data_IF_687007507650
#
_entry.id   IF_687007507650
#
_cell.length_a   1.000
_cell.length_b   1.000
_cell.length_c   1.000
_cell.angle_alpha   90.00
_cell.angle_beta   90.00
_cell.angle_gamma   90.00
#
_symmetry.space_group_name_H-M   'P 1'
#
loop_
_entity.id
_entity.type
_entity.pdbx_description
1 polymer ?
#
# COMPACT_ATOMS: atom_id res chain seq x y z
N UNK A 1 21.80 -3.61 -27.34
CA UNK A 1 21.52 -4.52 -26.08
C UNK A 1 21.90 -3.66 -25.09
N UNK A 2 23.21 -2.73 -24.82
CA UNK A 2 23.50 -1.87 -23.55
C UNK A 2 22.63 -0.88 -23.04
N UNK A 3 22.11 -0.37 -24.09
CA UNK A 3 21.10 1.29 -23.97
C UNK A 3 19.85 0.76 -23.25
N UNK A 4 19.22 -0.65 -23.41
CA UNK A 4 18.09 -0.60 -22.70
C UNK A 4 17.64 -0.98 -20.98
N UNK A 5 19.23 -1.94 -20.77
CA UNK A 5 19.44 -2.06 -19.81
C UNK A 5 20.08 -1.04 -18.44
N UNK A 6 20.43 -0.06 -19.18
CA UNK A 6 20.78 1.47 -18.19
C UNK A 6 19.76 2.12 -18.13
N UNK A 7 18.24 2.16 -19.44
CA UNK A 7 17.37 3.43 -19.01
C UNK A 7 16.27 2.60 -17.94
N UNK A 8 16.41 0.96 -18.05
CA UNK A 8 15.48 0.06 -17.13
C UNK A 8 15.81 0.31 -15.71
N UNK A 9 17.45 0.57 -15.59
CA UNK A 9 17.76 0.61 -14.23
C UNK A 9 18.10 2.33 -13.71
N UNK A 10 17.85 3.31 -14.64
CA UNK A 10 17.57 4.60 -14.24
C UNK A 10 15.77 4.65 -13.58
N UNK A 11 14.91 3.88 -14.23
CA UNK A 11 13.90 3.81 -14.45
C UNK A 11 12.99 3.00 -12.75
N UNK A 12 13.79 2.06 -12.93
CA UNK A 12 13.59 1.31 -11.41
C UNK A 12 14.40 2.47 -10.74
N UNK A 13 15.72 2.69 -10.30
CA UNK A 13 15.67 3.53 -9.29
C UNK A 13 15.07 4.49 -9.39
N UNK A 14 14.47 5.40 -10.07
CA UNK A 14 12.94 6.18 -10.13
C UNK A 14 12.07 5.76 -9.02
N UNK A 15 11.75 4.72 -9.55
CA UNK A 15 10.37 3.65 -8.73
C UNK A 15 10.65 3.18 -7.67
N UNK A 16 11.89 2.71 -6.71
CA UNK A 16 12.43 3.00 -5.46
C UNK A 16 12.23 3.98 -5.05
N UNK A 17 12.94 4.91 -5.49
CA UNK A 17 12.49 6.14 -4.81
C UNK A 17 11.33 6.88 -4.36
N UNK A 18 10.17 6.58 -5.52
CA UNK A 18 8.90 7.52 -5.21
C UNK A 18 8.19 6.14 -4.27
N UNK A 19 8.46 5.43 -4.43
CA UNK A 19 7.65 4.05 -3.72
C UNK A 19 8.30 4.52 -1.78
N UNK A 20 9.76 4.64 -1.87
CA UNK A 20 10.67 4.82 -0.70
C UNK A 20 10.31 6.02 -0.22
N UNK A 21 9.97 7.40 -0.78
CA UNK A 21 9.56 8.42 -0.89
C UNK A 21 11.06 9.19 -0.52
N UNK A 22 12.14 8.54 -0.96
CA UNK A 22 13.42 8.82 -0.67
C UNK A 22 14.15 8.57 0.78
N UNK A 23 13.38 7.70 1.73
CA UNK A 23 13.45 7.52 2.64
C UNK A 23 15.19 6.42 2.78
N UNK A 24 15.39 5.70 1.86
CA UNK A 24 16.89 5.30 1.48
C UNK A 24 17.88 5.79 2.08
N UNK A 25 17.87 7.36 1.14
CA UNK A 25 18.53 8.01 0.74
C UNK A 25 18.63 8.31 2.99
N UNK A 26 17.41 9.22 2.99
CA UNK A 26 17.54 9.42 4.37
C UNK A 26 18.29 8.34 6.18
N UNK A 27 17.95 7.03 5.42
CA UNK A 27 18.81 6.57 6.21
C UNK A 27 20.28 6.11 6.10
N UNK A 28 20.64 6.09 4.78
CA UNK A 28 21.88 5.93 4.41
C UNK A 28 22.50 7.17 5.12
N UNK A 29 21.99 8.73 5.53
CA UNK A 29 23.24 9.28 6.10
C UNK A 29 22.71 9.74 7.37
N UNK A 30 22.16 8.72 7.87
CA UNK A 30 21.99 8.18 9.43
C UNK A 30 22.92 7.98 9.79
N UNK A 31 23.50 8.20 11.30
CA UNK A 31 24.70 7.48 11.55
C UNK A 31 24.34 6.41 12.43
N UNK A 32 25.77 5.66 11.91
CA UNK A 32 26.04 4.25 12.01
C UNK A 32 25.13 2.94 11.38
N UNK A 33 23.88 3.69 10.19
CA UNK A 33 23.24 2.84 9.51
C UNK A 33 23.72 2.17 8.41
N UNK A 34 23.85 0.94 8.23
CA UNK A 34 24.56 0.80 7.65
C UNK A 34 23.37 -0.69 6.77
N UNK A 35 23.57 -1.31 5.64
CA UNK A 35 22.96 -2.61 5.07
C UNK A 35 21.24 -2.04 4.49
N UNK A 36 20.87 -0.67 3.87
CA UNK A 36 20.06 -0.25 3.71
C UNK A 36 19.31 -1.08 2.47
N UNK A 37 18.71 -1.91 2.10
CA UNK A 37 18.07 -2.93 1.03
C UNK A 37 17.08 -2.72 0.81
N UNK A 38 16.20 -2.28 -0.10
CA UNK A 38 15.06 -2.38 -0.67
C UNK A 38 14.83 -3.63 -1.61
N UNK A 39 13.69 -4.75 -1.24
CA UNK A 39 13.53 -5.77 -2.17
C UNK A 39 12.26 -4.90 -3.17
N UNK A 40 12.94 -5.31 -4.26
CA UNK A 40 12.13 -5.30 -5.65
C UNK A 40 10.72 -6.02 -6.01
N UNK A 41 9.87 -5.48 -5.74
CA UNK A 41 8.77 -6.83 -6.77
C UNK A 41 8.24 -6.16 -7.81
N UNK A 42 7.86 -7.33 -8.56
CA UNK A 42 7.24 -6.85 -9.94
C UNK A 42 5.81 -5.95 -9.71
N UNK A 43 4.86 -5.31 -10.30
CA UNK A 43 3.11 -5.01 -10.16
C UNK A 43 2.65 -6.46 -9.81
N UNK A 44 1.60 -6.75 -9.18
CA UNK A 44 0.69 -7.67 -9.48
C UNK A 44 -0.41 -7.40 -10.67
N UNK A 45 -0.85 -8.61 -11.23
CA UNK A 45 -1.25 -9.05 -12.00
C UNK A 45 -2.39 -8.32 -11.93
N UNK A 46 -3.64 -7.72 -12.53
CA UNK A 46 -5.09 -7.28 -12.51
C UNK A 46 -6.17 -8.15 -11.87
N UNK A 47 -5.83 -9.22 -12.59
CA UNK A 47 -6.53 -10.74 -12.64
C UNK A 47 -6.14 -11.17 -11.20
N UNK A 48 -5.17 -11.53 -10.77
CA UNK A 48 -4.68 -11.89 -9.76
C UNK A 48 -5.60 -11.08 -8.23
N UNK A 49 -5.56 -9.39 -8.63
CA UNK A 49 -6.21 -8.77 -7.78
C UNK A 49 -8.01 -9.06 -7.98
N UNK A 50 -8.07 -9.20 -8.98
CA UNK A 50 -9.58 -9.97 -9.32
C UNK A 50 -10.66 -10.86 -8.43
N UNK A 51 -9.63 -11.97 -8.92
CA UNK A 51 -9.97 -13.10 -8.17
C UNK A 51 -9.34 -12.88 -6.98
N UNK A 52 -8.51 -12.72 -6.01
CA UNK A 52 -8.27 -12.18 -4.48
C UNK A 52 -9.81 -11.77 -4.03
N UNK A 53 -10.36 -10.92 -4.82
CA UNK A 53 -11.65 -10.44 -4.75
C UNK A 53 -12.65 -10.93 -4.54
N UNK A 54 -13.24 -11.81 -5.69
CA UNK A 54 -13.74 -12.41 -5.67
C UNK A 54 -14.25 -14.18 -4.82
N UNK A 55 -12.30 -14.55 -4.62
CA UNK A 55 -12.25 -15.46 -3.28
C UNK A 55 -12.83 -15.19 -2.03
N UNK A 56 -12.44 -13.37 -2.11
CA UNK A 56 -13.03 -12.97 -0.30
C UNK A 56 -14.03 -12.54 -0.21
N UNK A 57 -14.76 -12.20 -1.51
CA UNK A 57 -16.02 -11.64 -1.24
C UNK A 57 -15.93 -10.34 -0.91
N UNK A 58 -15.13 -9.68 -1.23
CA UNK A 58 -14.52 -8.23 -0.55
C UNK A 58 -13.70 -7.65 -1.41
N UNK A 59 -14.03 -6.15 -1.98
CA UNK A 59 -13.42 -5.49 -2.72
C UNK A 59 -12.18 -4.37 -1.87
N UNK A 60 -10.63 -4.35 -2.14
CA UNK A 60 -9.57 -4.08 -2.24
C UNK A 60 -9.93 -2.63 -2.30
N UNK A 61 -9.48 -1.63 -1.25
CA UNK A 61 -9.67 -0.39 -1.53
C UNK A 61 -8.47 0.53 -2.13
N UNK A 62 -9.05 0.89 -3.07
CA UNK A 62 -8.39 2.02 -3.94
C UNK A 62 -6.65 1.96 -4.24
N UNK A 63 -6.71 2.23 -2.76
CA UNK A 63 -5.15 3.00 -2.98
C UNK A 63 -4.39 1.55 -2.76
N UNK A 64 -4.86 0.31 -1.66
CA UNK A 64 -3.93 -0.64 -1.65
C UNK A 64 -4.15 -1.05 -3.42
N UNK A 65 -4.91 -1.32 -4.26
CA UNK A 65 -5.21 -2.24 -5.03
C UNK A 65 -4.14 -1.35 -6.03
N UNK A 66 -4.38 0.89 -6.36
CA UNK A 66 -3.01 0.96 -7.36
C UNK A 66 -1.62 0.67 -6.47
N UNK A 67 -1.41 0.41 -5.21
CA UNK A 67 -0.13 0.36 -5.02
C UNK A 67 0.41 -1.63 -5.25
N UNK A 68 -0.57 -2.27 -5.01
CA UNK A 68 -0.31 -3.54 -5.68
C UNK A 68 -0.39 -3.31 -6.97
N UNK A 69 -0.90 -2.51 -8.67
CA UNK A 69 -0.46 -2.75 -9.59
C UNK A 69 1.19 -1.53 -9.45
N UNK A 70 1.40 -1.53 -8.91
CA UNK A 70 2.44 -0.81 -8.98
C UNK A 70 3.64 -1.51 -8.47
N UNK A 71 3.16 -2.09 -7.14
CA UNK A 71 4.52 -3.07 -6.52
C UNK A 71 3.67 -4.62 -5.89
N UNK A 72 4.11 -5.48 -6.14
CA UNK A 72 3.20 -6.56 -5.25
C UNK A 72 4.33 -7.34 -3.97
N UNK A 73 3.66 -6.13 -3.12
CA UNK A 73 4.36 -6.37 -1.40
C UNK A 73 5.43 -5.45 -1.60
N UNK A 74 5.74 -4.91 -0.56
CA UNK A 74 7.36 -4.21 -0.28
C UNK A 74 7.95 -4.37 0.96
N UNK A 75 9.29 -4.25 0.48
CA UNK A 75 10.08 -4.60 2.06
C UNK A 75 11.29 -3.75 1.84
N UNK A 76 11.73 -2.91 2.89
CA UNK A 76 12.81 -2.18 3.08
C UNK A 76 13.03 -2.88 4.55
N UNK A 77 14.53 -2.88 4.59
CA UNK A 77 15.21 -3.46 5.90
C UNK A 77 16.55 -2.12 5.93
N UNK A 78 16.93 -2.28 7.52
CA UNK A 78 17.90 -1.36 7.72
C UNK A 78 18.13 -1.84 8.85
N UNK A 79 20.09 -1.91 9.12
CA UNK A 79 20.83 -2.52 9.74
C UNK A 79 21.54 -1.35 10.32
N UNK A 80 22.43 -1.54 11.95
CA UNK A 80 23.02 -0.48 12.45
C UNK A 80 23.98 -1.08 12.73
N UNK A 81 25.72 -0.82 12.76
CA UNK A 81 26.81 -1.18 13.20
C UNK A 81 27.02 -0.09 14.31
N UNK A 82 26.82 -1.26 15.66
CA UNK A 82 26.88 -1.26 16.77
C UNK A 82 28.54 -2.20 17.20
N UNK A 83 29.14 -0.93 17.63
CA UNK A 83 31.03 -1.62 17.46
C UNK A 83 31.86 -2.41 16.55
N UNK A 84 31.53 -3.87 16.38
CA UNK A 84 32.09 -4.62 15.42
C UNK A 84 30.96 -5.52 14.72
N UNK A 85 29.40 -5.12 15.22
CA UNK A 85 28.35 -6.22 15.16
C UNK A 85 27.33 -5.71 14.37
N UNK A 86 26.94 -5.99 13.17
CA UNK A 86 25.68 -5.27 12.38
C UNK A 86 24.48 -6.14 13.10
N UNK A 87 23.37 -5.24 13.86
CA UNK A 87 22.14 -5.56 14.28
C UNK A 87 21.14 -4.79 13.38
N UNK A 88 20.27 -6.00 12.80
CA UNK A 88 18.96 -5.39 11.90
C UNK A 88 17.83 -4.90 13.19
N UNK A 89 17.73 -3.46 12.49
CA UNK A 89 16.82 -2.52 13.11
C UNK A 89 15.73 -2.36 12.82
N UNK A 90 15.64 -1.59 11.68
CA UNK A 90 14.31 -0.91 10.81
C UNK A 90 14.00 -2.04 9.91
N UNK A 91 12.78 -2.56 9.67
CA UNK A 91 11.74 -3.18 8.85
C UNK A 91 10.13 -2.99 8.61
N UNK A 92 10.41 -2.27 7.27
CA UNK A 92 9.43 -1.79 6.71
C UNK A 92 8.65 -2.87 5.51
N UNK A 93 7.41 -3.91 6.26
CA UNK A 93 6.99 -4.91 5.10
C UNK A 93 5.67 -4.43 4.86
N UNK A 94 5.13 -4.94 3.88
CA UNK A 94 3.75 -5.33 3.64
C UNK A 94 3.39 -6.70 2.37
N UNK A 95 3.17 -7.42 3.14
CA UNK A 95 2.74 -8.44 2.07
C UNK A 95 1.86 -7.93 0.79
N UNK A 96 2.91 -9.28 -0.30
CA UNK A 96 2.23 -9.00 -1.55
C UNK A 96 0.50 -10.12 -1.82
N UNK A 97 -0.23 -9.80 -2.89
CA UNK A 97 -1.95 -10.20 -2.77
C UNK A 97 -1.55 -11.64 -2.29
N UNK A 98 -0.52 -12.35 -2.77
CA UNK A 98 -0.48 -13.86 -2.96
C UNK A 98 -0.32 -14.56 -1.39
N UNK A 99 0.09 -13.51 -0.51
CA UNK A 99 0.22 -13.60 0.96
C UNK A 99 -0.69 -12.99 1.70
N UNK A 100 -1.69 -12.12 1.12
CA UNK A 100 -2.61 -11.77 2.08
C UNK A 100 -3.76 -12.30 2.34
N UNK A 101 -3.66 -13.24 3.27
CA UNK A 101 -4.55 -14.50 3.88
C UNK A 101 -5.33 -13.66 4.88
N UNK A 102 -6.48 -14.60 5.08
CA UNK A 102 -7.09 -14.21 6.17
C UNK A 102 -6.90 -14.44 7.19
N UNK A 103 -7.28 -13.54 8.49
CA UNK A 103 -6.78 -14.16 9.92
C UNK A 103 -7.47 -15.36 10.73
N UNK A 104 -8.70 -15.36 9.80
CA UNK A 104 -9.68 -16.22 10.38
C UNK A 104 -9.43 -17.73 9.15
N UNK A 105 -8.78 -18.64 9.77
CA UNK A 105 -8.72 -19.77 8.77
C UNK A 105 -10.28 -20.65 8.50
N UNK A 106 -11.10 -20.95 8.05
CA UNK A 106 -11.84 -21.93 7.66
C UNK A 106 -11.18 -23.15 8.70
N UNK A 107 -12.09 -23.39 9.89
CA UNK A 107 -12.05 -24.84 10.60
C UNK A 107 -11.46 -26.21 10.17
N UNK A 108 -10.17 -25.90 10.33
CA UNK A 108 -9.68 -27.07 9.71
C UNK A 108 -10.81 -28.62 9.54
N UNK A 109 -10.75 -29.15 8.64
CA UNK A 109 -11.44 -30.69 8.62
C UNK A 109 -11.14 -32.01 9.67
N UNK A 110 -10.00 -31.15 10.45
CA UNK A 110 -9.27 -32.19 11.54
C UNK A 110 -9.84 -31.61 13.29
N UNK A 111 -10.19 -30.57 12.62
CA UNK A 111 -10.86 -29.71 14.25
C UNK A 111 -12.13 -30.92 15.42
N UNK A 112 -12.21 -30.91 16.44
CA UNK A 112 -13.50 -31.48 16.68
C UNK A 112 -14.68 -30.49 16.66
N UNK A 113 -16.08 -31.37 16.70
CA UNK A 113 -16.85 -29.93 16.55
C UNK A 113 -16.35 -29.54 18.01
N UNK A 114 -16.85 -28.38 17.85
CA UNK A 114 -16.72 -27.23 19.18
C UNK A 114 -15.66 -26.83 19.81
N UNK A 115 -14.61 -27.39 18.73
CA UNK A 115 -13.45 -26.80 19.24
C UNK A 115 -13.07 -25.17 19.51
N UNK A 116 -12.42 -24.79 20.54
CA UNK A 116 -12.17 -23.35 21.16
C UNK A 116 -11.83 -22.45 19.90
N UNK A 117 -11.94 -21.54 19.11
CA UNK A 117 -11.86 -20.53 18.07
C UNK A 117 -11.59 -19.43 19.08
N UNK A 118 -11.06 -18.34 17.84
CA UNK A 118 -10.96 -16.57 17.96
C UNK A 118 -11.83 -16.08 18.07
N UNK A 119 -13.28 -16.69 17.61
CA UNK A 119 -14.19 -16.21 17.74
C UNK A 119 -15.12 -16.28 19.40
N UNK A 120 -14.71 -17.03 20.17
CA UNK A 120 -14.99 -17.13 21.73
C UNK A 120 -14.49 -16.32 22.49
N UNK A 121 -13.27 -15.52 22.01
CA UNK A 121 -12.89 -14.01 22.67
C UNK A 121 -13.67 -13.10 22.52
N UNK A 122 -14.83 -12.93 21.55
CA UNK A 122 -15.88 -12.03 21.57
C UNK A 122 -16.95 -11.64 22.36
N UNK A 123 -16.79 -11.41 23.61
CA UNK A 123 -17.18 -11.08 24.24
C UNK A 123 -18.46 -10.19 24.22
N UNK A 124 -19.96 -10.09 24.49
CA UNK A 124 -20.57 -9.46 23.70
C UNK A 124 -20.72 -8.57 24.59
N UNK A 125 -20.40 -7.43 25.25
CA UNK A 125 -20.34 -6.41 26.42
C UNK A 125 -21.95 -5.79 25.98
N UNK A 126 -23.18 -6.76 26.83
CA UNK A 126 -24.13 -6.46 27.04
C UNK A 126 -24.20 -4.97 26.78
N UNK A 127 -25.17 -4.43 25.84
CA UNK A 127 -25.32 -2.85 25.89
C UNK A 127 -26.27 -2.12 26.64
N UNK A 128 -25.85 -1.56 27.30
CA UNK A 128 -25.98 -0.11 28.24
C UNK A 128 -25.10 1.15 28.91
N UNK A 129 -25.02 2.00 27.82
CA UNK A 129 -24.70 3.30 28.88
C UNK A 129 -23.19 3.63 28.28
N UNK A 130 -22.95 4.20 27.28
CA UNK A 130 -23.05 5.86 27.65
C UNK A 130 -22.71 6.62 26.13
N UNK A 131 -23.49 8.05 26.31
CA UNK A 131 -23.86 8.66 24.87
C UNK A 131 -22.67 9.70 24.62
N UNK A 132 -21.25 9.06 24.53
CA UNK A 132 -20.35 9.37 24.20
C UNK A 132 -20.02 9.50 22.45
N UNK A 133 -19.09 10.04 21.81
CA UNK A 133 -19.46 9.64 20.24
C UNK A 133 -19.15 8.26 19.87
N UNK A 134 -19.62 7.36 18.90
CA UNK A 134 -18.89 5.83 18.56
C UNK A 134 -17.70 5.91 18.34
N UNK A 135 -16.35 5.46 19.56
CA UNK A 135 -15.07 4.89 19.48
C UNK A 135 -15.77 4.39 18.19
N UNK A 136 -14.71 3.94 17.28
CA UNK A 136 -14.25 2.93 16.21
C UNK A 136 -14.65 1.72 16.50
N UNK A 137 -16.09 1.18 16.54
CA UNK A 137 -16.21 -0.52 17.05
C UNK A 137 -15.28 -1.53 16.44
N UNK A 138 -14.83 -1.96 17.59
CA UNK A 138 -13.66 -3.17 17.55
C UNK A 138 -13.92 -4.06 16.57
N UNK A 139 -12.73 -4.65 15.39
CA UNK A 139 -13.12 -5.85 14.45
C UNK A 139 -13.40 -7.18 15.83
N UNK A 140 -14.55 -8.19 15.06
CA UNK A 140 -14.77 -8.99 15.82
C UNK A 140 -13.91 -10.03 15.00
N UNK A 141 -13.02 -11.43 15.56
CA UNK A 141 -13.00 -12.67 15.38
C UNK A 141 -14.25 -13.42 14.93
N UNK A 142 -15.09 -12.88 14.66
CA UNK A 142 -16.57 -13.82 13.69
C UNK A 142 -16.52 -13.78 12.46
N UNK A 143 -17.69 -13.79 11.92
CA UNK A 143 -18.51 -13.83 10.34
C UNK A 143 -18.29 -11.99 10.09
N UNK A 144 -18.14 -11.38 11.03
CA UNK A 144 -19.07 -10.04 11.23
C UNK A 144 -17.75 -8.98 10.66
N UNK A 145 -16.26 -9.81 10.89
CA UNK A 145 -15.16 -8.96 10.01
C UNK A 145 -14.54 -10.16 8.98
N UNK A 146 -14.24 -9.36 8.26
CA UNK A 146 -12.88 -10.04 7.18
C UNK A 146 -11.57 -9.34 7.73
N UNK A 147 -10.71 -10.28 7.74
CA UNK A 147 -9.77 -9.69 8.61
C UNK A 147 -7.90 -10.10 7.85
N UNK A 148 -7.42 -9.35 6.78
CA UNK A 148 -6.26 -9.74 6.44
C UNK A 148 -4.98 -8.94 6.72
N UNK A 149 -3.93 -10.40 6.65
CA UNK A 149 -2.37 -9.58 7.45
C UNK A 149 -1.89 -8.95 6.43
N UNK A 150 -1.73 -7.55 6.64
CA UNK A 150 -1.01 -6.97 5.70
C UNK A 150 0.73 -6.87 5.96
N UNK A 151 0.98 -7.38 7.30
CA UNK A 151 2.37 -7.47 8.40
C UNK A 151 1.92 -7.90 9.55
N UNK A 152 2.98 -8.93 9.79
CA UNK A 152 3.54 -9.71 10.34
C UNK A 152 4.03 -9.29 11.68
N UNK A 153 4.78 -8.07 11.74
CA UNK A 153 5.56 -6.92 12.67
C UNK A 153 6.51 -7.82 13.01
N UNK A 154 7.49 -8.56 12.52
CA UNK A 154 8.40 -9.22 13.32
C UNK A 154 7.77 -10.29 14.20
N UNK A 155 6.75 -10.45 14.13
CA UNK A 155 6.08 -11.62 15.51
C UNK A 155 5.86 -10.49 17.12
N UNK A 156 6.07 -9.58 16.73
CA UNK A 156 5.20 -8.70 17.86
C UNK A 156 3.91 -8.12 17.71
N UNK A 157 3.14 -8.62 16.81
CA UNK A 157 1.99 -8.10 16.21
C UNK A 157 1.89 -8.08 15.00
N UNK A 158 0.10 -7.94 14.52
CA UNK A 158 -0.62 -8.05 13.08
C UNK A 158 -0.93 -6.79 12.82
N UNK A 159 -0.22 -6.36 11.68
CA UNK A 159 -1.41 -5.10 10.89
C UNK A 159 -2.32 -5.88 9.59
N UNK A 160 -3.62 -5.82 9.92
CA UNK A 160 -4.52 -6.41 9.29
C UNK A 160 -5.27 -5.19 8.59
N UNK A 161 -5.59 -5.24 7.94
CA UNK A 161 -6.95 -5.09 6.49
C UNK A 161 -8.04 -5.60 6.76
N UNK A 162 -8.90 -4.71 7.58
CA UNK A 162 -10.32 -4.96 8.03
C UNK A 162 -11.52 -4.34 7.44
N UNK A 163 -12.39 -5.21 6.94
CA UNK A 163 -13.75 -4.92 6.69
C UNK A 163 -14.62 -5.38 7.78
N UNK A 164 -15.17 -4.42 8.29
CA UNK A 164 -16.34 -4.66 9.62
C UNK A 164 -17.54 -4.93 9.13
N UNK A 165 -18.88 -5.09 10.16
CA UNK A 165 -20.26 -5.15 9.84
C UNK A 165 -20.32 -6.20 8.52
N UNK A 166 -19.16 -7.31 8.37
CA UNK A 166 -19.99 -7.71 6.97
C UNK A 166 -21.00 -8.83 7.31
N UNK A 167 -21.95 -9.06 5.89
CA UNK A 167 -23.28 -9.67 5.93
C UNK A 167 -22.56 -11.13 4.62
N UNK A 168 -22.99 -12.48 5.26
CA UNK A 168 -22.90 -13.43 4.57
C UNK A 168 -23.96 -13.22 3.20
N UNK A 169 -22.97 -13.52 2.07
CA UNK A 169 -23.35 -13.07 0.55
C UNK A 169 -23.31 -11.89 -0.02
N UNK A 170 -22.93 -10.92 0.84
CA UNK A 170 -22.95 -9.47 0.76
C UNK A 170 -21.02 -9.66 0.28
N UNK A 171 -21.01 -8.48 -0.25
CA UNK A 171 -19.33 -7.87 -1.13
C UNK A 171 -19.18 -7.02 -0.12
N UNK A 172 -17.98 -6.90 0.89
CA UNK A 172 -17.68 -5.83 1.83
C UNK A 172 -16.63 -5.20 0.80
N UNK A 173 -16.92 -3.60 0.87
CA UNK A 173 -16.17 -2.73 0.28
C UNK A 173 -15.26 -1.64 1.39
N UNK A 174 -15.72 -1.16 2.44
CA UNK A 174 -15.41 -0.43 3.50
C UNK A 174 -14.29 -1.37 4.11
N UNK A 175 -12.85 -0.69 3.64
CA UNK A 175 -11.98 -1.28 4.67
C UNK A 175 -10.74 -0.67 5.78
N UNK A 176 -10.43 -0.72 6.88
CA UNK A 176 -9.92 0.02 8.01
C UNK A 176 -8.36 -0.64 7.90
N UNK A 177 -7.67 -0.06 8.59
CA UNK A 177 -6.17 -0.59 8.82
C UNK A 177 -6.21 -0.93 10.19
N UNK A 178 -5.88 -1.82 11.00
CA UNK A 178 -5.68 -1.93 12.29
C UNK A 178 -4.54 -2.93 12.85
N UNK A 179 -4.08 -2.46 13.83
CA UNK A 179 -3.26 -3.10 14.75
C UNK A 179 -3.86 -4.15 15.77
N UNK A 180 -3.11 -5.46 15.76
CA UNK A 180 -3.54 -6.76 16.31
C UNK A 180 -2.38 -6.93 17.36
N UNK A 181 -2.24 -6.63 18.77
CA UNK A 181 -1.46 -6.91 19.55
C UNK A 181 -1.15 -8.56 19.58
N UNK A 182 -0.15 -9.15 21.02
CA UNK A 182 -0.38 -10.56 20.89
C UNK A 182 -1.26 -10.88 22.38
N UNK A 183 -1.98 -9.69 23.03
CA UNK A 183 -2.75 -9.98 23.75
C UNK A 183 -4.49 -10.17 22.98
N UNK A 184 -4.20 -10.22 21.86
CA UNK A 184 -5.62 -9.94 20.99
C UNK A 184 -6.19 -8.84 21.26
N UNK A 185 -5.66 -7.84 21.47
CA UNK A 185 -6.27 -6.50 21.45
C UNK A 185 -6.11 -5.94 20.31
N UNK A 186 -7.49 -5.06 19.53
CA UNK A 186 -7.54 -4.14 18.36
C UNK A 186 -7.14 -2.77 18.98
N UNK A 187 -6.32 -2.38 17.93
CA UNK A 187 -5.76 -0.84 18.29
C UNK A 187 -5.95 -0.29 16.92
N UNK A 188 -6.76 0.67 16.54
CA UNK A 188 -7.16 1.50 15.25
C UNK A 188 -6.03 2.24 15.24
N UNK A 189 -5.16 1.93 13.78
CA UNK A 189 -4.06 2.71 13.40
C UNK A 189 -4.75 3.83 12.38
N UNK A 190 -5.41 3.76 11.21
CA UNK A 190 -5.71 4.71 9.99
C UNK A 190 -7.15 3.67 9.36
N UNK A 191 -7.77 5.07 8.63
CA UNK A 191 -8.63 4.96 7.82
C UNK A 191 -8.19 4.39 6.69
N UNK A 192 -7.55 4.36 6.02
CA UNK A 192 -6.58 4.10 4.37
C UNK A 192 -5.55 3.68 4.67
N UNK A 193 -4.84 2.72 3.56
CA UNK A 193 -4.08 1.91 3.41
C UNK A 193 -2.98 3.13 3.15
N UNK A 194 -3.06 4.10 2.48
CA UNK A 194 -1.89 5.13 2.21
C UNK A 194 -1.76 6.27 3.57
N UNK A 195 -2.45 6.41 4.69
CA UNK A 195 -2.35 6.66 5.67
C UNK A 195 -1.24 5.77 6.70
N UNK A 196 -1.70 4.77 6.37
CA UNK A 196 -0.68 3.70 6.96
C UNK A 196 0.49 3.49 6.28
N UNK A 197 0.48 3.65 5.47
CA UNK A 197 1.69 3.54 4.42
C UNK A 197 2.80 4.82 4.89
N UNK A 198 2.23 5.76 5.02
CA UNK A 198 3.14 7.20 5.52
C UNK A 198 3.50 6.99 7.01
N UNK A 199 2.84 5.95 7.86
CA UNK A 199 2.84 5.87 8.91
C UNK A 199 3.87 5.22 8.71
N UNK A 200 4.09 4.07 8.51
CA UNK A 200 5.08 3.38 8.32
C UNK A 200 6.43 3.93 7.96
N UNK A 201 6.57 4.48 6.98
CA UNK A 201 7.79 5.17 6.74
C UNK A 201 8.03 6.32 7.50
N UNK A 202 7.14 7.11 7.99
CA UNK A 202 7.47 8.24 9.14
C UNK A 202 8.27 7.63 10.67
N UNK A 203 7.66 6.48 10.50
CA UNK A 203 8.29 5.48 11.92
C UNK A 203 9.45 4.73 11.20
N UNK A 204 10.36 4.62 10.41
CA UNK A 204 11.48 4.21 9.80
C UNK A 204 11.36 2.83 9.65
N UNK A 205 10.08 1.96 9.94
CA UNK A 205 10.03 0.52 10.25
C UNK A 205 11.00 0.15 11.46
N UNK A 206 10.97 0.95 12.65
CA UNK A 206 11.71 0.75 13.92
C UNK A 206 11.02 -0.28 14.68
N UNK A 207 11.65 -0.89 15.64
CA UNK A 207 10.59 -1.80 16.16
C UNK A 207 9.95 -1.41 17.18
N UNK A 208 8.64 -2.25 16.94
CA UNK A 208 7.28 -1.96 17.97
C UNK A 208 6.91 -0.73 17.57
N UNK A 209 7.18 0.21 16.65
CA UNK A 209 6.54 1.48 16.53
C UNK A 209 5.07 1.41 16.68
N UNK A 210 4.34 0.16 16.18
CA UNK A 210 2.94 0.38 16.13
C UNK A 210 2.30 0.34 17.50
N UNK A 211 3.65 -0.07 18.48
CA UNK A 211 2.77 -0.06 19.97
C UNK A 211 2.77 0.96 20.36
N UNK A 212 3.38 2.40 19.51
CA UNK A 212 3.04 3.65 20.04
C UNK A 212 1.13 4.27 20.22
N UNK A 213 0.78 3.34 19.45
CA UNK A 213 -0.88 3.65 19.38
C UNK A 213 -1.50 2.51 20.36
N UNK A 214 -0.97 1.89 20.98
CA UNK A 214 -1.36 1.71 22.00
C UNK A 214 -1.51 2.13 23.43
N UNK A 215 -2.39 1.71 24.63
CA UNK A 215 -2.11 2.35 25.88
C UNK A 215 -0.97 1.43 26.69
N UNK A 216 0.08 0.47 26.31
CA UNK A 216 1.03 0.28 26.37
C UNK A 216 2.17 0.44 26.17
N UNK A 217 2.47 1.54 25.06
CA UNK A 217 3.63 1.76 24.54
C UNK A 217 4.45 0.47 24.01
N UNK A 218 5.88 1.58 23.09
CA UNK A 218 6.51 0.23 22.80
C UNK A 218 7.99 -0.13 24.07
N UNK A 219 8.33 -1.15 24.19
CA UNK A 219 8.93 -1.67 25.27
C UNK A 219 10.47 -0.84 25.37
N UNK A 220 11.02 -0.36 26.69
CA UNK A 220 12.21 0.47 26.60
C UNK A 220 13.40 0.48 25.94
N UNK A 221 13.49 -0.69 25.07
CA UNK A 221 14.69 -0.53 23.63
C UNK A 221 14.02 0.01 22.82
N UNK A 222 13.05 -0.72 22.61
CA UNK A 222 12.57 0.48 21.00
C UNK A 222 12.04 1.74 21.13
N UNK A 223 11.76 2.38 22.95
CA UNK A 223 12.02 3.47 22.88
C UNK A 223 13.31 4.30 22.66
N UNK A 224 14.40 3.31 23.47
CA UNK A 224 15.46 4.05 22.92
C UNK A 224 15.77 4.42 21.41
N UNK A 225 15.93 3.31 20.64
CA UNK A 225 16.08 3.20 18.90
C UNK A 225 15.36 4.19 18.34
N UNK A 226 13.80 4.57 18.86
CA UNK A 226 13.32 5.74 18.62
C UNK A 226 14.25 6.83 18.81
N UNK A 227 14.52 6.85 20.34
CA UNK A 227 15.19 8.30 20.77
C UNK A 227 16.64 8.40 19.53
N UNK A 228 17.47 7.58 19.44
CA UNK A 228 18.34 7.60 18.51
C UNK A 228 18.29 8.31 17.08
N UNK A 229 17.49 7.51 16.44
CA UNK A 229 17.03 7.56 14.60
C UNK A 229 15.88 8.68 14.72
N UNK A 230 15.09 9.10 15.77
CA UNK A 230 13.94 9.88 15.82
C UNK A 230 12.62 9.77 14.21
N UNK A 231 11.86 8.93 14.83
CA UNK A 231 10.76 8.82 13.64
C UNK A 231 10.78 10.47 13.22
N UNK A 232 9.91 10.45 11.93
CA UNK A 232 9.94 11.77 11.42
C UNK A 232 8.41 12.16 11.55
N UNK A 233 8.20 12.17 12.81
CA UNK A 233 7.05 12.72 13.20
C UNK A 233 7.32 13.95 14.02
N UNK A 234 6.62 15.01 13.24
CA UNK A 234 6.81 16.18 13.59
C UNK A 234 6.20 16.16 14.99
N UNK A 235 6.77 16.29 16.29
CA UNK A 235 5.98 16.36 17.52
C UNK A 235 5.08 17.17 17.23
N UNK A 236 3.97 17.67 17.45
CA UNK A 236 3.31 18.99 17.86
C UNK A 236 3.03 18.79 18.92
N UNK A 237 4.02 19.24 20.02
CA UNK A 237 3.75 18.87 21.39
C UNK A 237 3.17 20.54 21.54
N UNK A 238 1.78 20.23 22.11
CA UNK A 238 0.82 21.51 22.46
C UNK A 238 1.60 22.72 22.81
N UNK A 239 2.17 23.68 22.21
CA UNK A 239 2.66 25.04 22.50
C UNK A 239 1.81 25.78 21.29
N UNK A 240 0.67 26.44 21.80
CA UNK A 240 0.36 27.58 21.31
C UNK A 240 1.07 28.49 21.04
N UNK A 241 2.17 28.90 19.77
CA UNK A 241 2.47 29.64 19.38
C UNK A 241 2.42 30.33 18.02
N UNK A 242 1.52 31.29 17.26
CA UNK A 242 1.70 31.29 15.88
C UNK A 242 2.84 31.16 14.89
N UNK A 243 2.61 31.14 14.23
CA UNK A 243 2.97 31.68 12.65
C UNK A 243 3.80 31.04 11.64
N UNK A 244 3.20 30.43 10.43
CA UNK A 244 4.09 30.51 9.52
C UNK A 244 5.19 30.13 8.72
N UNK A 245 5.62 29.20 9.09
CA UNK A 245 6.46 28.33 8.36
C UNK A 245 5.54 27.22 7.33
N UNK A 246 5.86 27.04 6.24
CA UNK A 246 5.40 26.53 5.31
C UNK A 246 5.23 25.33 5.61
N UNK A 247 4.29 24.49 5.94
CA UNK A 247 4.17 22.80 5.94
C UNK A 247 4.98 22.20 5.05
N UNK A 248 6.10 21.84 5.10
CA UNK A 248 6.49 20.82 4.24
C UNK A 248 6.02 19.36 5.04
N UNK A 249 4.43 18.78 4.25
CA UNK A 249 4.07 17.83 4.67
C UNK A 249 4.84 17.18 3.21
N UNK A 250 5.05 15.62 3.85
CA UNK A 250 5.36 14.88 2.85
C UNK A 250 3.84 14.55 2.03
N UNK A 251 3.86 15.15 1.11
CA UNK A 251 2.71 14.83 0.06
C UNK A 251 2.74 13.64 -0.58
N UNK A 252 2.78 12.84 -0.07
CA UNK A 252 2.41 11.78 -1.16
C UNK A 252 0.54 11.76 -1.64
N UNK A 253 0.86 11.78 -3.17
CA UNK A 253 0.21 11.81 -3.82
C UNK A 253 -0.64 10.48 -4.47
N UNK A 254 -1.43 9.60 -3.91
CA UNK A 254 -1.67 8.23 -4.24
C UNK A 254 -1.79 7.90 -5.91
N UNK A 255 -2.22 9.15 -6.15
CA UNK A 255 -2.59 9.35 -7.81
C UNK A 255 -1.37 9.35 -8.69
N UNK A 256 0.03 9.68 -8.11
CA UNK A 256 1.21 9.67 -8.24
C UNK A 256 2.22 8.77 -8.38
N UNK A 257 2.12 8.36 -6.71
CA UNK A 257 2.78 7.34 -6.23
C UNK A 257 2.70 6.40 -7.23
N UNK A 258 1.31 5.51 -7.31
CA UNK A 258 0.89 4.79 -7.36
C UNK A 258 0.71 4.17 -8.77
N UNK A 259 0.86 5.06 -10.15
CA UNK A 259 0.72 4.76 -11.56
C UNK A 259 1.04 3.47 -11.89
N UNK A 260 -0.06 2.47 -12.37
CA UNK A 260 -0.22 1.49 -13.13
C UNK A 260 0.23 2.54 -14.88
N UNK A 261 0.94 2.07 -15.56
CA UNK A 261 0.80 2.28 -16.72
C UNK A 261 -0.67 2.55 -17.46
N UNK A 262 -0.86 3.72 -17.52
CA UNK A 262 -2.14 3.83 -18.67
C UNK A 262 -1.17 4.85 -19.74
N UNK A 263 -1.74 3.72 -20.60
CA UNK A 263 -1.10 3.86 -21.92
C UNK A 263 -1.84 5.77 -22.52
N UNK A 264 -0.38 6.67 -22.25
CA UNK A 264 -1.15 7.56 -23.16
C UNK A 264 -1.80 8.07 -24.56
N UNK A 265 -2.73 8.35 -24.63
CA UNK A 265 -3.36 8.51 -26.33
C UNK A 265 -1.53 9.46 -27.34
N UNK A 266 -1.69 8.32 -27.74
CA UNK A 266 -1.05 9.25 -28.99
C UNK A 266 -1.19 10.34 -29.51
N UNK A 267 -0.06 12.02 -29.53
CA UNK A 267 -0.37 12.68 -30.03
C UNK A 267 -0.51 13.01 -30.97
N UNK A 268 -1.99 13.30 -31.37
CA UNK A 268 -2.17 13.76 -32.78
C UNK A 268 -1.11 15.07 -33.60
N UNK A 269 -0.56 14.19 -34.72
CA UNK A 269 0.22 14.98 -35.79
C UNK A 269 -0.91 16.01 -36.08
N UNK A 270 -0.23 17.73 -35.60
CA UNK A 270 -0.29 19.08 -36.36
C UNK A 270 -0.06 18.76 -37.41
N UNK A 271 -0.79 18.72 -38.65
CA UNK A 271 -0.37 18.84 -40.18
C UNK A 271 0.07 20.40 -40.32
N UNK A 272 1.33 20.31 -40.86
CA UNK A 272 1.55 21.42 -40.93
C UNK A 272 0.67 21.94 -42.43
N UNK A 273 0.12 23.34 -42.10
CA UNK A 273 -0.09 23.57 -43.63
C UNK A 273 1.03 24.18 -44.39
N UNK A 274 1.38 23.68 -45.39
CA UNK A 274 2.45 24.64 -46.22
C UNK A 274 1.46 24.99 -48.19
N UNK A 275 1.51 26.00 -47.77
CA UNK A 275 1.10 26.65 -49.50
C UNK A 275 2.05 26.92 -50.37
N UNK A 276 1.35 26.46 -51.32
CA UNK A 276 2.01 27.17 -52.83
C UNK A 276 2.49 26.13 -54.29
N UNK A 277 2.10 25.90 -54.89
CA UNK A 277 1.16 27.10 -55.98
C UNK A 277 1.41 26.39 -57.29
N UNK A 278 0.33 26.14 -58.35
CA UNK A 278 0.45 26.87 -59.65
C UNK A 278 -0.11 25.94 -60.79
N UNK A 279 -1.27 26.06 -61.48
CA UNK A 279 -0.65 26.02 -63.03
C UNK A 279 -1.54 24.91 -63.87
N UNK A 280 -2.86 25.59 -64.73
CA UNK A 280 -3.50 24.79 -65.76
C UNK A 280 -2.46 23.66 -66.77
N UNK A 281 -3.20 23.01 -67.16
CA UNK A 281 -3.99 22.63 -68.72
C UNK A 281 -3.70 20.98 -69.09
N UNK A 282 -5.09 21.03 -69.55
CA UNK A 282 -5.21 20.14 -71.27
C UNK A 282 -4.84 19.05 -71.20
N UNK A 283 -6.05 17.94 -71.69
CA UNK A 283 -5.58 16.85 -72.86
C UNK A 283 -6.29 15.28 -72.30
N UNK A 284 -7.73 15.84 -72.98
CA UNK A 284 -7.89 14.76 -74.40
C UNK A 284 -7.67 13.03 -73.71
N UNK A 285 -8.76 11.93 -74.47
CA UNK A 285 -9.09 10.42 -74.65
C UNK A 285 -10.07 10.20 -73.83
N UNK A 286 -10.87 10.03 -75.61
CA UNK A 286 -12.01 9.33 -75.70
C UNK A 286 -11.50 7.60 -75.68
N UNK A 287 -12.41 7.01 -75.57
CA UNK A 287 -12.61 5.77 -76.03
C UNK A 287 -13.04 4.33 -74.79
N UNK A 288 -13.87 3.58 -73.81
CA UNK A 288 -14.95 3.12 -74.68
C UNK A 288 -15.09 1.99 -74.27
N UNK A 289 -16.17 1.61 -73.95
CA UNK A 289 -16.84 -0.07 -73.91
C UNK A 289 -18.36 -0.13 -73.01
N UNK A 290 -19.40 -0.75 -74.08
CA UNK A 290 -20.87 -1.35 -74.32
C UNK A 290 -21.00 -1.21 -72.92
N UNK A 291 -22.11 -1.83 -72.62
CA UNK A 291 -22.96 -2.64 -72.10
C UNK A 291 -23.42 -4.05 -72.47
N UNK A 292 -23.67 -4.90 -72.36
CA UNK A 292 -24.20 -6.28 -72.78
C UNK A 292 -24.61 -7.47 -71.56
N UNK A 293 -25.07 -7.55 -71.17
CA UNK A 293 -25.96 -8.40 -70.50
C UNK A 293 -25.53 -10.07 -70.05
N UNK A 294 -26.43 -10.51 -69.28
CA UNK A 294 -26.82 -12.15 -69.14
C UNK A 294 -25.73 -12.93 -69.60
N UNK A 295 -24.75 -13.84 -68.78
CA UNK A 295 -24.79 -15.04 -68.14
C UNK A 295 -24.43 -15.51 -66.79
#
# INVERSE_FOLDING_TARGET
MIMEDTKDAFVFKGVAERLTLGITRILENMPGVVDVRFAERDPAEKRTLLSWEQKNTCILPEDLRDFYLTTDGFTLTWSVKLDDECVPLGCMMINGVGRLCPLLQPTSVFSLPNAPSLADLDWEESSSESGLEPAPSEPHFDARSRIYELDSCGGNGKVCLVYKNCTPGVVAQHSEIWFLDRSLCWHFLTATFSAYYRLMITHLGLPEWQYAYTPYGPSPQAKQWASLYQPLIFSNEVSQTDSAADVFLNKLDPTKAFRGKAKAPPPKKKQSAQCNSGGAAKGQGSTGRHGGAKR
#
